data_IF_883228465038
#
_entry.id   IF_883228465038
#
_cell.length_a   1.000
_cell.length_b   1.000
_cell.length_c   1.000
_cell.angle_alpha   90.00
_cell.angle_beta   90.00
_cell.angle_gamma   90.00
#
_symmetry.space_group_name_H-M   'P 1'
#
loop_
_entity.id
_entity.type
_entity.pdbx_description
1 polymer ?
#
# COMPACT_ATOMS: atom_id res chain seq x y z
N UNK A 1 -13.06 -20.47 16.71
CA UNK A 1 -12.81 -20.91 17.90
C UNK A 1 -11.73 -21.95 17.04
N UNK A 2 -12.40 -22.75 16.28
CA UNK A 2 -12.09 -24.05 15.10
C UNK A 2 -10.86 -23.61 14.17
N UNK A 3 -11.16 -22.48 13.19
CA UNK A 3 -10.79 -22.12 12.40
C UNK A 3 -9.37 -21.70 12.25
N UNK A 4 -9.43 -20.36 13.65
CA UNK A 4 -8.57 -19.27 13.57
C UNK A 4 -7.73 -19.15 14.76
N UNK A 5 -7.98 -20.68 16.22
CA UNK A 5 -7.40 -20.68 17.42
C UNK A 5 -7.25 -19.77 18.62
N UNK A 6 -8.24 -18.71 17.71
CA UNK A 6 -8.49 -17.63 18.54
C UNK A 6 -9.91 -17.13 18.64
N UNK A 7 -10.85 -16.55 19.79
CA UNK A 7 -12.16 -15.63 19.80
C UNK A 7 -11.96 -14.98 18.52
N UNK A 8 -12.85 -14.69 17.50
CA UNK A 8 -12.94 -13.68 16.80
C UNK A 8 -13.81 -12.58 17.53
N UNK A 9 -13.44 -11.38 17.26
CA UNK A 9 -14.50 -10.63 18.09
C UNK A 9 -14.93 -9.85 16.28
N UNK A 10 -16.04 -10.56 15.71
CA UNK A 10 -16.86 -10.03 14.48
C UNK A 10 -17.54 -8.59 14.62
N UNK A 11 -17.36 -7.99 15.97
CA UNK A 11 -17.93 -6.35 16.10
C UNK A 11 -16.69 -5.80 16.86
N UNK A 12 -16.21 -4.88 15.41
CA UNK A 12 -15.07 -3.93 16.15
C UNK A 12 -15.82 -2.75 16.71
N UNK A 13 -15.80 -2.21 17.43
CA UNK A 13 -16.26 -1.25 18.59
C UNK A 13 -14.63 0.03 18.24
N UNK A 14 -15.31 0.66 17.42
CA UNK A 14 -14.16 1.74 16.68
C UNK A 14 -14.86 3.42 17.18
N UNK A 15 -14.67 4.50 17.58
CA UNK A 15 -14.91 5.82 17.44
C UNK A 15 -15.81 6.29 16.34
N UNK A 16 -16.50 6.98 16.75
CA UNK A 16 -16.83 7.29 15.35
C UNK A 16 -16.06 8.56 14.51
N UNK A 17 -15.01 8.46 13.84
CA UNK A 17 -14.45 8.95 12.64
C UNK A 17 -15.04 10.51 12.36
N UNK A 18 -14.40 11.64 12.39
CA UNK A 18 -14.58 12.84 12.08
C UNK A 18 -13.61 13.41 10.66
N UNK A 19 -14.48 12.92 9.58
CA UNK A 19 -13.77 13.23 8.41
C UNK A 19 -13.22 14.71 8.03
N UNK A 20 -11.97 15.26 7.78
CA UNK A 20 -11.66 16.45 7.62
C UNK A 20 -11.47 16.89 6.59
N UNK A 21 -10.41 17.21 6.15
CA UNK A 21 -10.23 18.04 4.81
C UNK A 21 -9.53 16.84 3.62
N UNK A 22 -9.91 16.57 2.09
CA UNK A 22 -9.53 15.65 1.17
C UNK A 22 -8.48 15.58 1.03
N UNK A 23 -7.93 14.15 1.29
CA UNK A 23 -6.46 14.19 1.40
C UNK A 23 -6.18 13.49 -0.31
N UNK A 24 -7.30 12.35 -1.04
CA UNK A 24 -7.03 12.19 -2.06
C UNK A 24 -8.09 12.61 -2.63
N UNK A 25 -7.45 12.64 -3.99
CA UNK A 25 -9.02 13.27 -4.86
C UNK A 25 -8.59 12.94 -6.80
N UNK A 26 -9.70 12.00 -7.01
CA UNK A 26 -9.82 11.47 -8.38
C UNK A 26 -10.52 12.60 -9.21
N UNK A 27 -10.38 12.37 -10.64
CA UNK A 27 -11.53 13.38 -11.53
C UNK A 27 -10.97 12.91 -12.50
N UNK A 28 -12.67 12.54 -13.52
CA UNK A 28 -12.23 12.01 -15.03
C UNK A 28 -11.49 10.96 -15.01
N UNK A 29 -10.76 9.89 -14.50
CA UNK A 29 -9.92 9.09 -14.65
C UNK A 29 -10.62 8.27 -15.63
N UNK A 30 -9.82 8.19 -16.75
CA UNK A 30 -9.94 6.97 -17.70
C UNK A 30 -9.23 5.69 -18.31
N UNK A 31 -9.22 4.88 -18.22
CA UNK A 31 -7.71 4.23 -18.81
C UNK A 31 -8.53 2.73 -19.59
N UNK A 32 -7.76 2.63 -20.71
CA UNK A 32 -7.92 1.54 -21.98
C UNK A 32 -6.90 0.80 -21.70
N UNK A 33 -7.31 0.11 -21.64
CA UNK A 33 -6.26 -1.72 -21.38
C UNK A 33 -5.69 -2.02 -22.92
N UNK A 34 -4.21 -2.38 -23.03
CA UNK A 34 -3.81 -3.33 -23.91
C UNK A 34 -4.39 -3.70 -25.10
N UNK A 35 -5.97 -4.41 -24.86
CA UNK A 35 -6.83 -5.01 -25.47
C UNK A 35 -7.60 -4.13 -26.01
N UNK A 36 -7.39 -3.10 -26.03
CA UNK A 36 -8.45 -1.52 -26.12
C UNK A 36 -9.62 -1.91 -25.32
N UNK A 37 -9.82 -2.63 -24.58
CA UNK A 37 -11.02 -2.67 -23.63
C UNK A 37 -10.68 -1.31 -22.32
N UNK A 38 -11.76 -0.22 -22.48
CA UNK A 38 -12.32 0.93 -21.62
C UNK A 38 -12.24 -0.15 -20.59
N UNK A 39 -11.43 0.07 -19.19
CA UNK A 39 -11.46 -0.26 -18.23
C UNK A 39 -11.92 0.56 -16.81
N UNK A 40 -11.70 1.83 -17.22
CA UNK A 40 -12.20 3.14 -16.43
C UNK A 40 -12.41 4.09 -17.14
N UNK A 41 -14.01 4.90 -16.90
CA UNK A 41 -14.51 5.85 -17.55
C UNK A 41 -14.96 6.66 -16.88
N UNK A 42 -14.37 7.99 -17.03
CA UNK A 42 -14.63 9.36 -16.11
C UNK A 42 -14.91 9.15 -14.70
N UNK A 43 -13.62 8.27 -14.31
CA UNK A 43 -14.26 7.96 -12.54
C UNK A 43 -13.38 9.12 -11.96
N UNK A 44 -14.00 9.80 -10.75
CA UNK A 44 -14.32 10.46 -9.87
C UNK A 44 -14.69 10.27 -8.39
N UNK A 45 -13.89 10.31 -7.61
CA UNK A 45 -13.99 10.44 -6.12
C UNK A 45 -13.11 11.30 -5.00
N UNK A 46 -13.53 11.38 -3.92
CA UNK A 46 -12.34 12.10 -3.26
C UNK A 46 -12.84 10.97 -1.78
N UNK A 47 -11.59 11.29 -1.00
CA UNK A 47 -11.22 10.58 0.27
C UNK A 47 -10.96 11.55 1.18
N UNK A 48 -11.13 11.76 2.12
CA UNK A 48 -11.32 12.91 3.10
C UNK A 48 -10.42 11.68 4.60
N UNK A 49 -9.19 13.01 4.95
CA UNK A 49 -9.11 11.88 6.25
C UNK A 49 -9.50 11.95 7.31
N UNK A 50 -9.22 10.30 7.73
CA UNK A 50 -9.83 9.64 8.62
C UNK A 50 -11.35 9.17 8.04
N UNK A 51 -11.38 9.07 6.68
CA UNK A 51 -12.42 8.34 5.89
C UNK A 51 -11.73 7.01 5.10
N UNK A 52 -12.93 6.28 5.25
CA UNK A 52 -12.60 4.60 5.17
C UNK A 52 -13.96 4.98 3.47
N UNK A 53 -13.19 4.69 2.40
CA UNK A 53 -13.93 4.61 1.32
C UNK A 53 -13.72 3.20 0.97
N UNK A 54 -15.38 2.79 0.72
CA UNK A 54 -15.41 1.35 -0.06
C UNK A 54 -15.51 1.22 -1.12
N UNK A 55 -14.77 0.79 -2.40
CA UNK A 55 -14.98 0.11 -3.68
C UNK A 55 -15.81 -1.02 -4.39
N UNK A 56 -16.69 -1.10 -4.48
CA UNK A 56 -17.66 -2.59 -4.35
C UNK A 56 -17.38 -2.72 -5.95
N UNK A 57 -17.28 -4.07 -6.83
CA UNK A 57 -17.57 -4.53 -7.83
C UNK A 57 -17.21 -5.84 -8.25
N UNK A 58 -17.35 -6.50 -9.41
CA UNK A 58 -17.27 -7.82 -9.85
C UNK A 58 -15.91 -7.81 -10.09
N UNK A 59 -14.90 -8.48 -10.48
CA UNK A 59 -13.16 -9.12 -11.00
C UNK A 59 -13.34 -8.64 -12.32
N UNK A 60 -12.55 -8.38 -12.72
CA UNK A 60 -12.30 -7.56 -13.99
C UNK A 60 -12.99 -6.17 -14.16
N UNK A 61 -13.52 -5.54 -13.58
CA UNK A 61 -14.13 -4.51 -13.71
C UNK A 61 -13.85 -2.87 -13.49
N UNK A 62 -12.23 -3.05 -13.60
CA UNK A 62 -11.25 -1.79 -13.12
C UNK A 62 -10.84 -1.28 -11.78
N UNK A 63 -11.64 -2.25 -10.86
CA UNK A 63 -10.89 -1.98 -9.69
C UNK A 63 -9.50 -2.19 -9.29
N UNK A 64 -8.92 -3.13 -9.88
CA UNK A 64 -7.32 -3.90 -10.23
C UNK A 64 -6.24 -1.96 -10.66
N UNK A 65 -7.30 -2.18 -11.93
CA UNK A 65 -6.40 -0.95 -12.62
C UNK A 65 -6.88 0.59 -11.88
N UNK A 66 -7.70 0.87 -11.23
CA UNK A 66 -7.90 1.91 -10.60
C UNK A 66 -6.54 1.80 -9.38
N UNK A 67 -6.59 1.08 -8.79
CA UNK A 67 -5.36 0.75 -7.42
C UNK A 67 -4.26 1.08 -8.19
N UNK A 68 -3.94 0.61 -9.09
CA UNK A 68 -2.87 0.61 -10.17
C UNK A 68 -2.03 2.37 -10.18
N UNK A 69 -3.50 2.97 -10.51
CA UNK A 69 -3.05 4.31 -10.88
C UNK A 69 -2.75 5.02 -9.50
N UNK A 70 -3.58 4.72 -9.02
CA UNK A 70 -3.76 5.25 -7.48
C UNK A 70 -1.95 5.44 -6.89
N UNK A 71 -1.65 4.32 -6.97
CA UNK A 71 -0.16 3.85 -6.80
C UNK A 71 0.88 4.42 -8.20
N UNK A 72 -0.05 4.96 -9.18
CA UNK A 72 0.93 5.19 -10.16
C UNK A 72 1.89 4.04 -10.72
N UNK A 73 1.57 2.92 -10.64
CA UNK A 73 1.91 1.75 -11.56
C UNK A 73 1.97 1.49 -13.13
N UNK A 74 0.57 1.75 -13.30
CA UNK A 74 0.07 2.64 -14.79
C UNK A 74 -0.36 4.01 -14.79
N UNK A 75 -0.36 4.74 -15.97
CA UNK A 75 -0.62 6.12 -15.99
C UNK A 75 -2.39 6.58 -17.14
N UNK A 76 -2.85 7.34 -16.42
CA UNK A 76 -4.17 7.08 -16.98
C UNK A 76 -4.45 7.32 -18.13
N UNK A 77 -5.04 7.42 -19.33
CA UNK A 77 -5.15 8.25 -20.69
C UNK A 77 -5.76 9.81 -20.43
N UNK A 78 -6.73 9.90 -19.36
CA UNK A 78 -7.25 11.27 -18.94
C UNK A 78 -7.33 10.92 -17.72
N UNK A 79 -7.68 12.32 -17.01
CA UNK A 79 -7.72 12.58 -15.30
C UNK A 79 -6.48 12.92 -14.81
N UNK A 80 -6.47 12.83 -13.26
CA UNK A 80 -6.28 13.39 -12.69
C UNK A 80 -5.96 12.92 -11.01
N UNK A 81 -5.36 13.00 -10.50
CA UNK A 81 -4.79 12.00 -9.25
C UNK A 81 -4.16 12.94 -8.59
N UNK A 82 -4.39 13.47 -7.36
CA UNK A 82 -3.82 14.21 -6.26
C UNK A 82 -4.11 14.02 -4.59
N UNK A 83 -3.05 13.72 -4.35
CA UNK A 83 -2.66 13.57 -2.81
C UNK A 83 -2.48 14.93 -2.24
N UNK A 84 -2.83 15.45 -1.13
CA UNK A 84 -2.91 16.25 -0.12
C UNK A 84 -2.38 17.86 -1.17
N UNK A 85 -3.36 17.81 -2.12
CA UNK A 85 -3.20 19.13 -3.31
C UNK A 85 -2.11 18.59 -4.57
N UNK A 86 -1.55 17.70 -4.48
CA UNK A 86 0.01 17.63 -5.21
C UNK A 86 -0.55 16.83 -6.00
N UNK A 87 -0.45 16.82 -7.47
CA UNK A 87 -0.77 15.66 -8.74
C UNK A 87 0.41 14.60 -8.08
N UNK A 88 0.01 13.46 -8.54
CA UNK A 88 0.86 12.23 -8.01
C UNK A 88 1.19 11.68 -9.79
N UNK A 89 -0.03 11.99 -10.61
CA UNK A 89 0.94 11.44 -11.71
C UNK A 89 1.89 11.12 -12.32
N UNK A 90 2.43 10.18 -13.01
CA UNK A 90 4.01 10.42 -13.29
C UNK A 90 5.01 10.62 -12.42
N UNK A 91 4.84 10.63 -11.01
CA UNK A 91 5.44 10.93 -10.13
C UNK A 91 6.63 9.24 -10.04
N UNK A 92 7.86 9.26 -9.15
CA UNK A 92 8.66 7.85 -9.29
C UNK A 92 7.36 7.27 -7.64
N UNK A 93 7.71 6.17 -7.47
CA UNK A 93 7.00 5.61 -6.37
C UNK A 93 7.72 6.42 -5.19
N UNK A 94 8.82 6.88 -4.74
CA UNK A 94 9.60 6.87 -3.67
C UNK A 94 8.55 8.57 -3.51
N UNK A 95 8.47 9.24 -4.56
CA UNK A 95 7.53 10.54 -4.21
C UNK A 95 6.33 10.55 -3.77
N UNK A 96 5.47 9.22 -3.85
CA UNK A 96 4.17 8.65 -4.19
C UNK A 96 4.21 8.53 -2.48
N UNK A 97 5.21 7.53 -2.06
CA UNK A 97 4.92 6.95 -0.90
C UNK A 97 5.76 8.45 0.24
N UNK A 98 6.43 8.95 -0.04
CA UNK A 98 6.55 10.23 0.57
C UNK A 98 5.66 11.22 0.81
N UNK A 99 4.37 11.25 0.11
CA UNK A 99 2.98 11.88 0.22
C UNK A 99 2.35 11.42 1.24
N UNK A 100 2.84 9.95 1.69
CA UNK A 100 1.96 8.69 2.51
C UNK A 100 1.43 7.78 2.00
N UNK A 101 1.01 7.55 0.34
CA UNK A 101 0.88 6.64 0.19
C UNK A 101 1.04 5.03 0.16
N UNK A 102 0.31 4.22 0.69
CA UNK A 102 0.85 2.75 0.69
C UNK A 102 0.00 1.61 0.25
N UNK A 103 0.61 0.62 -0.46
CA UNK A 103 -0.36 0.43 -1.28
C UNK A 103 -0.50 -1.37 -0.12
N UNK A 104 -1.25 -2.06 -0.14
CA UNK A 104 -1.42 -3.44 -0.13
C UNK A 104 -2.14 -3.90 -1.24
N UNK A 105 -0.95 -5.03 -1.84
CA UNK A 105 -1.58 -5.24 -3.13
C UNK A 105 -2.50 -6.54 -3.04
N UNK A 106 -3.68 -7.32 -4.36
CA UNK A 106 -4.17 -7.96 -4.12
C UNK A 106 -3.35 -9.37 -3.78
N UNK A 107 -2.68 -9.80 -5.25
CA UNK A 107 -1.43 -10.83 -4.69
C UNK A 107 -0.25 -10.34 -3.51
N UNK A 108 -0.18 -10.81 -2.71
CA UNK A 108 0.48 -9.99 -1.74
C UNK A 108 2.08 -11.15 -2.12
N UNK A 109 1.65 -12.14 -2.75
CA UNK A 109 2.78 -13.33 -2.84
C UNK A 109 3.75 -12.99 -4.16
N UNK A 110 3.09 -12.31 -5.10
CA UNK A 110 4.00 -11.63 -6.19
C UNK A 110 4.20 -10.11 -6.44
N UNK A 111 3.64 -9.25 -5.62
CA UNK A 111 3.68 -7.82 -5.70
C UNK A 111 4.33 -7.30 -4.24
N UNK A 112 3.62 -7.79 -3.26
CA UNK A 112 3.42 -7.19 -1.79
C UNK A 112 4.91 -7.90 -1.22
N UNK A 113 5.57 -9.09 -1.22
CA UNK A 113 6.42 -9.68 -0.35
C UNK A 113 7.76 -10.15 -1.48
N UNK A 114 9.29 -9.48 -1.03
CA UNK A 114 10.04 -10.80 -1.93
C UNK A 114 10.56 -12.00 -0.88
N UNK A 115 10.19 -13.10 -1.00
CA UNK A 115 9.62 -14.19 -0.67
C UNK A 115 11.00 -14.48 -0.12
N UNK A 116 12.27 -14.88 -1.20
CA UNK A 116 13.13 -15.23 -0.58
C UNK A 116 14.59 -14.63 -0.04
N UNK A 117 13.99 -13.13 0.50
CA UNK A 117 14.77 -12.32 1.35
C UNK A 117 14.17 -12.67 2.97
N UNK A 118 14.62 -12.23 3.68
CA UNK A 118 14.50 -12.76 4.77
C UNK A 118 13.14 -11.36 5.65
N UNK A 119 12.93 -11.50 6.97
CA UNK A 119 12.28 -10.39 7.58
C UNK A 119 13.08 -9.10 7.37
N UNK A 120 13.88 -9.18 8.12
CA UNK A 120 14.93 -7.72 7.83
C UNK A 120 14.83 -7.03 6.38
N UNK A 121 14.79 -7.47 5.57
CA UNK A 121 15.11 -7.19 4.21
C UNK A 121 13.74 -6.55 3.38
N UNK A 122 12.61 -7.20 3.74
CA UNK A 122 11.20 -7.11 3.64
C UNK A 122 10.61 -5.42 4.18
N UNK A 123 11.18 -5.44 5.69
CA UNK A 123 10.47 -4.37 6.56
C UNK A 123 11.47 -3.32 5.85
N UNK A 124 12.45 -2.99 5.24
CA UNK A 124 13.23 -1.94 4.70
C UNK A 124 12.50 -1.52 2.95
N UNK A 125 12.51 -2.45 2.33
CA UNK A 125 12.28 -2.62 1.13
C UNK A 125 11.71 -1.41 0.44
N UNK A 126 11.09 -0.54 0.92
CA UNK A 126 10.41 0.94 1.05
C UNK A 126 10.71 1.84 1.75
N UNK A 127 12.28 1.62 2.21
CA UNK A 127 12.17 2.77 2.72
C UNK A 127 14.20 3.00 2.95
N UNK A 128 14.79 1.69 2.68
CA UNK A 128 16.07 1.20 2.69
C UNK A 128 16.94 2.96 2.01
N UNK A 129 16.16 3.73 1.30
CA UNK A 129 17.39 4.91 0.86
C UNK A 129 16.81 6.10 1.94
N UNK A 130 16.11 6.21 3.34
CA UNK A 130 15.80 6.76 4.08
C UNK A 130 17.05 6.94 5.22
N UNK A 131 17.55 8.28 5.70
CA UNK A 131 18.73 8.44 6.49
C UNK A 131 18.65 7.42 7.51
N UNK A 132 17.23 7.26 8.19
CA UNK A 132 17.37 6.13 9.56
C UNK A 132 17.97 5.02 9.15
N UNK A 133 18.01 4.18 7.83
CA UNK A 133 18.57 3.04 7.48
C UNK A 133 20.09 2.80 6.58
N UNK A 134 20.18 4.29 6.14
CA UNK A 134 21.17 4.22 5.42
C UNK A 134 21.89 5.75 5.25
N UNK A 135 23.14 5.51 5.30
CA UNK A 135 23.82 6.64 5.65
C UNK A 135 24.54 6.87 4.30
N UNK A 136 24.24 6.61 3.55
CA UNK A 136 24.44 7.13 1.85
C UNK A 136 25.50 5.65 0.96
N UNK A 137 26.32 5.15 2.69
CA UNK A 137 27.47 4.03 2.44
C UNK A 137 27.07 2.78 2.66
N UNK A 138 26.60 3.00 3.75
CA UNK A 138 26.38 1.64 4.49
C UNK A 138 24.71 1.40 5.27
N UNK A 139 24.69 0.65 4.87
CA UNK A 139 23.37 -0.06 5.92
C UNK A 139 23.37 0.45 7.58
N UNK A 140 22.75 1.19 8.31
CA UNK A 140 22.38 1.21 9.76
C UNK A 140 21.60 -0.50 10.21
N UNK A 141 22.15 -1.39 10.45
CA UNK A 141 22.03 -2.66 10.39
C UNK A 141 21.38 -2.38 11.87
N UNK A 142 21.98 -1.73 13.09
CA UNK A 142 21.46 -1.70 14.04
C UNK A 142 20.13 -1.50 14.39
N UNK A 143 19.50 -0.37 13.35
CA UNK A 143 17.94 0.21 13.36
C UNK A 143 17.56 -0.68 12.48
N UNK A 144 17.66 -1.41 11.64
CA UNK A 144 16.70 -2.43 10.79
C UNK A 144 16.05 -3.66 11.41
N UNK A 145 17.17 -4.04 12.33
CA UNK A 145 17.22 -5.32 13.37
C UNK A 145 15.87 -4.94 14.62
N UNK A 146 16.43 -3.68 15.00
CA UNK A 146 15.44 -2.88 15.51
C UNK A 146 13.90 -2.82 15.54
N UNK A 147 13.90 -2.29 14.55
CA UNK A 147 12.71 -1.97 13.94
C UNK A 147 11.65 -3.40 13.36
N UNK A 148 12.61 -4.51 13.26
CA UNK A 148 12.31 -5.76 12.40
C UNK A 148 11.78 -6.04 13.55
N UNK A 149 12.72 -6.70 14.61
CA UNK A 149 12.04 -7.16 16.30
C UNK A 149 10.92 -6.62 16.38
N UNK A 150 10.21 -4.87 16.62
CA UNK A 150 9.59 -4.09 16.96
C UNK A 150 8.19 -4.66 16.12
N UNK A 151 8.65 -4.57 14.42
CA UNK A 151 7.23 -5.28 13.98
C UNK A 151 6.98 -6.55 13.77
N UNK A 152 7.88 -7.12 14.34
CA UNK A 152 7.60 -9.02 14.88
C UNK A 152 6.61 -9.26 16.20
N UNK A 153 6.94 -8.63 16.92
CA UNK A 153 6.16 -8.63 17.95
C UNK A 153 4.60 -7.42 18.01
N UNK A 154 4.51 -6.64 17.11
CA UNK A 154 3.49 -5.52 17.02
C UNK A 154 2.14 -6.26 15.93
N UNK A 155 2.70 -6.75 15.40
CA UNK A 155 1.89 -7.58 14.46
C UNK A 155 1.59 -9.35 14.25
N UNK A 156 2.65 -9.50 15.55
CA UNK A 156 2.91 -11.24 16.26
C UNK A 156 2.89 -11.88 15.22
N UNK A 157 3.76 -11.56 14.46
CA UNK A 157 4.50 -12.06 13.04
C UNK A 157 5.10 -13.96 13.81
N UNK A 158 4.73 -14.41 13.32
CA UNK A 158 5.21 -15.90 13.43
C UNK A 158 6.20 -16.03 12.84
N UNK A 159 7.68 -15.75 13.48
CA UNK A 159 8.90 -16.24 12.80
C UNK A 159 9.38 -16.16 14.10
N UNK A 160 10.49 -17.24 13.86
CA UNK A 160 11.81 -17.73 14.95
C UNK A 160 12.82 -16.43 14.73
N UNK A 161 13.52 -15.73 13.66
CA UNK A 161 13.93 -14.35 13.90
C UNK A 161 13.91 -13.29 12.69
N UNK A 162 14.07 -12.18 12.90
CA UNK A 162 14.22 -11.29 11.72
C UNK A 162 15.25 -11.49 10.40
N UNK A 163 15.94 -12.78 10.68
CA UNK A 163 16.76 -13.15 9.74
C UNK A 163 15.70 -14.26 8.91
N UNK A 164 14.71 -14.96 8.81
CA UNK A 164 13.64 -16.04 8.71
C UNK A 164 13.46 -15.14 6.70
N UNK A 165 13.72 -16.23 5.92
CA UNK A 165 12.90 -15.90 4.66
C UNK A 165 11.71 -16.11 4.85
N UNK A 166 10.67 -15.11 4.04
CA UNK A 166 9.47 -15.03 4.17
C UNK A 166 8.98 -16.18 3.69
N UNK A 167 9.05 -17.31 2.87
CA UNK A 167 8.96 -18.42 1.99
C UNK A 167 9.63 -19.41 2.68
N UNK A 168 8.52 -19.80 3.33
CA UNK A 168 8.58 -21.47 4.23
C UNK A 168 8.37 -22.44 3.02
#
# INVERSE_FOLDING_TARGET
>A
RLMVGRDVVLKVVKDKSQPTETVLRVRDLEYTNRWNKKMLDKVSFSVRRGEILGIAGVEGNGQKELVEMLFNLNTPDVGTVTVCGESIVNKSQDKIRNHGVSLVPEDRMTYGIADIASIEENVISDRFATKRFNNGMLFNMREIRHESDTLIVDYRILAKSFKQQVKM
#
